data_IF_737244168374
#
_entry.id   IF_737244168374
#
_cell.length_a   1.000
_cell.length_b   1.000
_cell.length_c   1.000
_cell.angle_alpha   90.00
_cell.angle_beta   90.00
_cell.angle_gamma   90.00
#
_symmetry.space_group_name_H-M   'P 1'
#
loop_
_entity.id
_entity.type
_entity.pdbx_description
1 polymer ?
#
# COMPACT_ATOMS: atom_id res chain seq x y z
N UNK A 1 -28.63 9.66 -21.16
CA UNK A 1 -27.52 9.10 -21.33
C UNK A 1 -26.70 9.80 -20.34
N UNK A 2 -25.99 9.44 -19.02
CA UNK A 2 -25.16 10.54 -17.69
C UNK A 2 -24.06 10.62 -18.34
N UNK A 3 -23.97 11.68 -17.88
CA UNK A 3 -22.33 12.23 -17.79
C UNK A 3 -21.74 11.36 -16.77
N UNK A 4 -20.65 10.72 -17.17
CA UNK A 4 -19.46 9.67 -16.24
C UNK A 4 -18.94 11.36 -15.42
N UNK A 5 -19.11 10.64 -14.14
CA UNK A 5 -18.47 11.58 -12.73
C UNK A 5 -17.05 10.72 -12.47
N UNK A 6 -16.26 11.25 -13.89
CA UNK A 6 -14.59 11.20 -13.41
C UNK A 6 -14.25 11.88 -12.96
N UNK A 7 -13.87 12.89 -12.14
CA UNK A 7 -13.20 13.66 -11.41
C UNK A 7 -11.98 13.71 -11.97
N UNK A 8 -11.54 15.01 -12.26
CA UNK A 8 -10.44 15.14 -13.05
C UNK A 8 -9.48 15.48 -12.46
N UNK A 9 -8.67 14.26 -12.83
CA UNK A 9 -7.46 13.87 -12.02
C UNK A 9 -6.19 15.00 -11.69
N UNK A 10 -5.85 15.77 -11.21
CA UNK A 10 -5.20 16.85 -11.33
C UNK A 10 -3.81 16.46 -11.49
N UNK A 11 -3.40 17.11 -12.52
CA UNK A 11 -1.83 17.06 -13.18
C UNK A 11 -0.36 17.09 -11.78
N UNK A 12 -1.13 17.13 -10.66
CA UNK A 12 0.70 17.33 -9.64
C UNK A 12 0.34 15.34 -9.08
N UNK A 13 -0.26 14.81 -9.37
CA UNK A 13 0.01 13.40 -8.75
C UNK A 13 0.95 12.84 -9.88
N UNK A 14 1.68 12.90 -9.81
CA UNK A 14 2.97 12.27 -10.42
C UNK A 14 2.96 10.69 -9.96
N UNK A 15 1.66 9.81 -10.63
CA UNK A 15 1.31 8.55 -10.02
C UNK A 15 2.48 8.11 -11.16
N UNK A 16 3.43 6.74 -11.02
CA UNK A 16 4.09 5.83 -12.25
C UNK A 16 3.24 5.23 -12.79
N UNK A 17 3.70 5.63 -13.88
CA UNK A 17 3.05 4.96 -14.62
C UNK A 17 3.89 3.43 -14.94
N UNK A 18 2.44 2.35 -14.83
CA UNK A 18 3.09 0.95 -15.21
C UNK A 18 4.21 0.22 -15.75
N UNK A 19 5.53 0.53 -15.17
CA UNK A 19 7.07 0.69 -15.02
C UNK A 19 7.43 -0.53 -14.01
N UNK A 20 7.79 -1.52 -13.86
CA UNK A 20 8.47 -2.57 -12.95
C UNK A 20 9.26 -1.45 -11.45
N UNK A 21 9.55 -3.04 -10.21
CA UNK A 21 9.60 -2.48 -9.07
C UNK A 21 10.52 -1.81 -8.97
N UNK A 22 11.96 -1.65 -9.84
CA UNK A 22 12.50 -0.69 -10.28
C UNK A 22 12.34 0.67 -10.20
N UNK A 23 11.33 1.09 -11.23
CA UNK A 23 10.79 2.30 -10.89
C UNK A 23 10.45 3.19 -9.95
N UNK A 24 9.57 2.41 -9.11
CA UNK A 24 8.61 2.79 -8.26
C UNK A 24 9.79 2.20 -6.95
N UNK A 25 10.42 1.73 -6.99
CA UNK A 25 12.02 1.97 -5.94
C UNK A 25 12.58 3.47 -5.64
N UNK A 26 12.60 3.41 -7.32
CA UNK A 26 13.77 5.32 -7.17
C UNK A 26 12.45 6.05 -7.58
N UNK A 27 11.44 6.38 -7.56
CA UNK A 27 10.28 7.35 -7.23
C UNK A 27 10.11 6.89 -5.87
N UNK A 28 9.83 6.19 -5.08
CA UNK A 28 9.84 6.16 -3.64
C UNK A 28 11.21 7.17 -2.86
N UNK A 29 12.35 6.92 -3.13
CA UNK A 29 13.58 7.94 -2.97
C UNK A 29 13.29 9.24 -3.06
N UNK A 30 12.51 9.70 -3.36
CA UNK A 30 12.05 11.40 -4.16
C UNK A 30 10.66 12.06 -3.32
N UNK A 31 10.16 11.01 -2.48
CA UNK A 31 8.92 11.52 -2.01
C UNK A 31 9.56 12.10 -0.25
N UNK A 32 9.11 13.52 0.10
CA UNK A 32 9.50 14.48 1.25
C UNK A 32 8.48 15.28 1.68
N UNK A 33 7.67 14.81 2.47
CA UNK A 33 6.68 15.77 3.27
C UNK A 33 7.03 15.98 4.59
N UNK A 34 7.98 15.22 5.00
CA UNK A 34 9.13 14.95 6.16
C UNK A 34 10.19 13.38 6.69
N UNK A 35 10.54 13.64 7.60
CA UNK A 35 11.78 12.58 8.08
C UNK A 35 11.13 11.08 8.26
N UNK A 36 9.42 11.43 8.67
CA UNK A 36 8.94 9.66 8.74
C UNK A 36 8.19 9.57 7.13
N UNK A 37 8.30 10.06 6.01
CA UNK A 37 7.58 9.91 5.38
C UNK A 37 8.97 9.55 4.54
N UNK A 38 9.81 9.98 4.14
CA UNK A 38 10.93 9.64 3.87
C UNK A 38 11.86 8.35 4.08
N UNK A 39 11.70 7.73 5.71
CA UNK A 39 11.82 6.98 6.44
C UNK A 39 10.58 5.64 5.54
N UNK A 40 9.39 5.68 5.67
CA UNK A 40 8.63 4.88 5.02
C UNK A 40 9.18 4.37 3.65
N UNK A 41 8.70 5.60 2.55
CA UNK A 41 9.47 5.54 1.33
C UNK A 41 10.54 4.59 1.56
N UNK A 42 12.02 4.47 1.88
CA UNK A 42 13.54 4.08 1.73
C UNK A 42 13.30 2.73 2.16
N UNK A 43 12.21 2.33 3.55
CA UNK A 43 11.74 0.89 3.74
C UNK A 43 10.97 0.39 2.82
N UNK A 44 10.30 0.71 1.96
CA UNK A 44 9.85 0.47 1.12
C UNK A 44 10.44 0.09 -0.67
N UNK A 45 11.70 1.15 -0.50
CA UNK A 45 12.27 1.01 -1.39
C UNK A 45 13.11 -0.49 -1.40
N UNK A 46 13.62 -0.82 -0.65
CA UNK A 46 14.46 -2.07 0.49
C UNK A 46 12.98 -3.10 -0.50
N UNK A 47 11.85 -3.21 0.19
CA UNK A 47 10.90 -4.38 -0.05
C UNK A 47 10.86 -4.50 -1.30
N UNK A 48 10.34 -3.46 -2.31
CA UNK A 48 10.15 -3.79 -3.86
C UNK A 48 11.50 -4.11 -4.58
N UNK A 49 12.95 -4.26 -3.85
CA UNK A 49 14.01 -4.10 -4.49
C UNK A 49 14.03 -5.81 -4.36
N UNK A 50 13.81 -6.35 -2.67
CA UNK A 50 13.68 -8.02 -2.92
C UNK A 50 12.88 -8.71 -3.65
N UNK A 51 11.53 -7.98 -3.57
CA UNK A 51 10.74 -8.66 -4.31
C UNK A 51 11.05 -8.46 -5.71
N UNK A 52 11.83 -7.63 -6.64
CA UNK A 52 11.63 -7.83 -7.84
C UNK A 52 12.85 -9.11 -7.75
N UNK A 53 13.90 -9.04 -7.05
CA UNK A 53 15.13 -9.96 -7.02
C UNK A 53 14.42 -11.66 -6.94
N UNK A 54 13.12 -11.33 -6.11
CA UNK A 54 12.34 -13.02 -6.07
C UNK A 54 11.64 -13.34 -7.50
N UNK A 55 11.23 -12.24 -7.80
CA UNK A 55 10.43 -12.74 -9.47
C UNK A 55 10.89 -12.62 -10.60
N UNK A 56 12.13 -12.04 -10.56
CA UNK A 56 13.40 -12.64 -11.44
C UNK A 56 13.78 -14.09 -11.37
N UNK A 57 13.89 -14.33 -10.32
CA UNK A 57 14.41 -15.71 -9.80
C UNK A 57 13.24 -16.67 -10.05
N UNK A 58 12.35 -16.23 -9.98
CA UNK A 58 11.05 -17.73 -9.98
C UNK A 58 10.54 -17.46 -11.47
N UNK A 59 10.87 -16.32 -12.51
CA UNK A 59 10.87 -16.59 -13.79
C UNK A 59 11.44 -17.56 -14.04
N UNK A 60 12.89 -17.82 -14.14
CA UNK A 60 14.37 -18.39 -14.35
C UNK A 60 13.65 -19.89 -13.72
N UNK A 61 13.34 -20.41 -12.68
CA UNK A 61 13.70 -21.81 -11.86
C UNK A 61 12.97 -21.77 -10.56
N UNK A 62 12.03 -22.71 -10.36
CA UNK A 62 11.16 -22.78 -8.86
C UNK A 62 11.73 -23.46 -7.66
N UNK A 63 13.58 -23.88 -7.99
CA UNK A 63 13.77 -24.41 -6.71
C UNK A 63 13.59 -23.99 -5.78
N UNK A 64 13.22 -24.93 -5.13
CA UNK A 64 13.36 -24.62 -3.41
C UNK A 64 15.24 -23.91 -3.15
N UNK A 65 16.19 -24.72 -3.12
CA UNK A 65 16.89 -24.23 -2.31
C UNK A 65 17.49 -22.85 -2.86
N UNK A 66 16.67 -22.14 -3.56
CA UNK A 66 17.27 -21.00 -4.38
C UNK A 66 16.30 -19.77 -4.34
N UNK A 67 15.18 -20.17 -4.50
CA UNK A 67 13.81 -19.07 -3.66
C UNK A 67 13.84 -19.25 -2.53
N UNK A 68 13.56 -20.28 -1.46
CA UNK A 68 13.29 -20.56 -0.14
C UNK A 68 14.01 -19.24 0.72
N UNK A 69 15.71 -19.35 0.67
CA UNK A 69 16.52 -18.12 1.34
C UNK A 69 15.89 -16.70 0.83
N UNK A 70 15.44 -16.67 -0.18
CA UNK A 70 15.23 -15.02 -0.50
C UNK A 70 13.98 -14.83 -0.21
N UNK A 71 13.13 -15.73 0.21
CA UNK A 71 11.64 -15.44 0.84
C UNK A 71 11.33 -15.44 2.50
N UNK A 72 12.89 -16.38 3.17
CA UNK A 72 12.72 -15.90 4.01
C UNK A 72 14.15 -14.42 4.54
N UNK A 73 14.43 -14.49 3.56
CA UNK A 73 15.34 -13.00 3.64
C UNK A 73 13.89 -11.58 3.51
N UNK A 74 13.11 -11.56 2.99
CA UNK A 74 12.17 -11.01 2.58
C UNK A 74 11.21 -10.89 4.36
N UNK A 75 10.99 -11.98 4.38
CA UNK A 75 10.75 -11.90 6.05
C UNK A 75 10.98 -11.23 6.74
N UNK A 76 12.12 -11.16 6.87
CA UNK A 76 13.09 -10.58 7.70
C UNK A 76 12.77 -8.97 7.19
N UNK A 77 12.80 -8.40 6.40
CA UNK A 77 12.85 -6.53 6.05
C UNK A 77 11.60 -6.82 5.83
N UNK A 78 10.13 -7.17 5.91
CA UNK A 78 8.81 -7.02 6.00
C UNK A 78 8.82 -6.87 7.45
N UNK A 79 9.23 -7.89 8.39
CA UNK A 79 9.51 -7.92 9.95
C UNK A 79 10.14 -5.94 10.20
N UNK A 80 11.05 -6.03 10.06
CA UNK A 80 11.49 -4.63 10.49
C UNK A 80 10.98 -3.42 9.39
N UNK A 81 10.47 -3.14 7.70
CA UNK A 81 9.65 -2.71 7.58
C UNK A 81 8.36 -2.43 8.57
N UNK A 82 7.40 -3.37 8.95
CA UNK A 82 6.25 -3.14 9.94
C UNK A 82 6.71 -2.72 11.07
N UNK A 83 7.69 -3.28 11.58
CA UNK A 83 8.32 -2.24 12.87
C UNK A 83 8.56 -1.04 12.82
N UNK A 84 9.23 -0.61 12.04
CA UNK A 84 9.01 0.56 11.69
C UNK A 84 7.88 1.33 11.48
N UNK A 85 7.15 0.94 10.53
CA UNK A 85 5.27 1.33 10.52
C UNK A 85 4.87 1.81 11.58
N UNK A 86 4.67 0.67 12.44
CA UNK A 86 4.26 0.55 13.78
C UNK A 86 4.56 1.82 14.67
N UNK A 87 6.01 2.18 14.51
CA UNK A 87 6.45 3.11 15.41
C UNK A 87 6.36 4.37 14.84
N UNK A 88 4.96 4.47 13.43
CA UNK A 88 5.30 6.05 13.12
C UNK A 88 4.11 6.92 14.16
N UNK A 89 4.12 8.48 14.18
CA UNK A 89 3.96 8.93 14.76
C UNK A 89 2.32 8.89 14.59
N UNK A 90 1.36 9.48 15.60
CA UNK A 90 0.16 9.84 15.88
C UNK A 90 -0.74 10.02 14.41
N UNK A 91 -0.18 11.15 14.00
CA UNK A 91 -1.08 11.31 12.37
C UNK A 91 -1.15 10.72 11.39
N UNK A 92 0.11 9.85 11.52
CA UNK A 92 -0.32 8.61 10.39
C UNK A 92 -1.24 7.46 11.11
N UNK A 93 -0.86 6.95 12.57
CA UNK A 93 -2.44 5.90 13.09
C UNK A 93 -3.86 6.40 13.24
N UNK A 94 -4.45 7.37 12.87
CA UNK A 94 -5.14 7.91 12.49
C UNK A 94 -5.97 7.79 10.76
N UNK A 95 -4.56 7.57 10.59
CA UNK A 95 -5.26 7.72 9.03
C UNK A 95 -5.97 5.88 8.88
N UNK A 96 -6.70 6.06 8.05
CA UNK A 96 -7.86 4.71 7.41
C UNK A 96 -6.83 3.70 6.87
N UNK A 97 -6.02 4.70 5.76
CA UNK A 97 -5.01 3.55 5.20
C UNK A 97 -3.58 2.66 5.88
N UNK A 98 -3.34 3.39 7.32
CA UNK A 98 -2.10 2.95 8.38
C UNK A 98 -3.11 1.42 8.34
N UNK A 99 -4.23 1.40 8.39
CA UNK A 99 -4.83 0.02 9.44
C UNK A 99 -4.79 -0.91 7.65
N UNK A 100 -5.54 -0.55 7.03
CA UNK A 100 -4.87 -1.04 5.16
C UNK A 100 -3.94 -1.95 5.09
N UNK A 101 -2.61 -0.82 5.14
CA UNK A 101 -0.98 -1.22 5.39
C UNK A 101 -0.94 -2.69 6.16
N UNK A 102 -1.29 -2.09 7.28
CA UNK A 102 -0.58 -3.21 8.43
C UNK A 102 -1.43 -4.64 7.77
N UNK A 103 -3.12 -4.52 7.64
CA UNK A 103 -3.36 -5.69 7.01
C UNK A 103 -2.59 -6.72 5.88
N UNK A 104 -2.12 -5.51 4.65
CA UNK A 104 -1.78 -5.95 3.41
C UNK A 104 -0.28 -6.70 3.97
N UNK A 105 0.60 -5.87 5.43
CA UNK A 105 2.26 -6.42 5.05
C UNK A 105 1.50 -7.75 6.15
N UNK A 106 0.97 -7.92 6.75
CA UNK A 106 0.37 -9.00 7.64
C UNK A 106 -0.10 -10.14 6.39
N UNK A 107 -0.78 -10.20 5.57
CA UNK A 107 -1.32 -11.02 4.64
C UNK A 107 -0.07 -11.56 3.67
N UNK A 108 0.52 -10.23 3.35
CA UNK A 108 2.68 -10.51 1.94
C UNK A 108 2.98 -11.87 3.34
N UNK A 109 3.33 -11.38 4.51
CA UNK A 109 3.92 -12.49 5.54
C UNK A 109 3.28 -13.74 5.50
N UNK A 110 1.78 -13.62 5.61
CA UNK A 110 1.04 -15.27 5.56
C UNK A 110 1.33 -16.10 4.67
N UNK A 111 1.21 -15.41 3.18
CA UNK A 111 1.15 -16.46 1.97
C UNK A 111 2.84 -16.34 2.13
N UNK A 112 3.90 -15.64 1.83
CA UNK A 112 5.19 -16.34 2.36
C UNK A 112 5.07 -17.43 3.01
N UNK A 113 4.72 -17.07 4.28
CA UNK A 113 4.92 -18.36 5.04
C UNK A 113 4.42 -19.52 4.07
N UNK A 114 3.57 -19.94 3.95
CA UNK A 114 2.30 -20.72 3.23
C UNK A 114 2.94 -21.45 1.73
N UNK A 115 3.69 -20.11 0.92
CA UNK A 115 4.22 -20.89 0.21
C UNK A 115 5.95 -21.59 0.49
N UNK A 116 6.46 -21.22 1.55
CA UNK A 116 7.71 -22.05 2.36
C UNK A 116 7.15 -23.25 2.71
N UNK A 117 6.17 -23.56 3.11
CA UNK A 117 5.54 -24.81 3.81
C UNK A 117 4.40 -25.91 3.00
N UNK A 118 4.34 -25.01 1.19
CA UNK A 118 3.90 -25.94 -0.03
C UNK A 118 5.20 -26.74 0.14
N UNK A 119 4.17 -28.04 -0.88
CA UNK A 119 5.30 -29.08 -1.46
C UNK A 119 5.51 -29.96 -0.05
N UNK A 120 5.79 -29.75 1.08
CA UNK A 120 6.41 -30.64 2.09
C UNK A 120 7.63 -30.61 2.03
N UNK A 121 8.76 -31.42 3.15
CA UNK A 121 9.94 -31.19 3.58
C UNK A 121 10.86 -31.68 1.94
N UNK A 122 10.18 -32.74 1.09
CA UNK A 122 11.24 -33.26 0.27
C UNK A 122 11.14 -32.87 -0.82
N UNK A 123 10.25 -32.04 -1.09
CA UNK A 123 9.91 -31.17 -2.68
C UNK A 123 11.45 -30.12 -3.05
N UNK A 124 11.55 -30.67 -4.17
CA UNK A 124 12.53 -29.63 -4.79
C UNK A 124 12.22 -28.42 -5.08
N UNK A 125 10.81 -28.47 -5.90
CA UNK A 125 10.72 -27.03 -5.99
C UNK A 125 9.41 -26.68 -4.93
N UNK A 126 8.97 -25.40 -5.33
CA UNK A 126 8.17 -24.67 -4.77
C UNK A 126 6.96 -24.60 -5.45
N UNK A 127 5.39 -24.27 -5.24
CA UNK A 127 4.62 -24.34 -6.33
C UNK A 127 4.02 -22.71 -6.23
N UNK A 128 5.00 -22.32 -5.36
CA UNK A 128 4.91 -20.62 -5.67
C UNK A 128 5.24 -20.50 -7.36
N UNK A 129 3.96 -19.55 -7.97
CA UNK A 129 4.24 -19.00 -9.53
C UNK A 129 5.01 -17.16 -9.20
N UNK A 130 5.97 -16.95 -10.14
CA UNK A 130 5.89 -15.31 -10.14
C UNK A 130 4.56 -14.52 -10.37
N UNK A 131 3.54 -14.48 -11.25
CA UNK A 131 2.45 -14.12 -10.86
C UNK A 131 1.85 -14.21 -9.91
N UNK A 132 1.35 -14.84 -9.38
CA UNK A 132 0.72 -14.98 -7.66
C UNK A 132 1.71 -13.94 -6.64
N UNK A 133 3.69 -14.21 -7.03
CA UNK A 133 3.81 -13.37 -6.15
C UNK A 133 3.75 -12.24 -6.29
N UNK A 134 4.08 -11.83 -7.55
CA UNK A 134 4.25 -10.11 -8.15
C UNK A 134 2.42 -9.55 -7.59
N UNK A 135 1.52 -10.15 -7.99
CA UNK A 135 -0.07 -9.37 -7.81
C UNK A 135 -0.04 -8.89 -6.45
N UNK A 136 0.18 -9.96 -5.24
CA UNK A 136 0.81 -9.62 -3.99
C UNK A 136 1.51 -8.82 -3.75
N UNK A 137 2.22 -8.88 -4.12
CA UNK A 137 3.96 -7.97 -3.72
C UNK A 137 3.06 -6.35 -4.40
N UNK A 138 2.81 -6.56 -5.65
CA UNK A 138 2.10 -5.11 -5.94
C UNK A 138 0.73 -4.60 -5.42
N UNK A 139 -0.14 -4.99 -4.74
CA UNK A 139 -1.01 -5.12 -3.90
C UNK A 139 -0.37 -4.21 -2.71
N UNK A 140 0.53 -4.71 -1.79
CA UNK A 140 1.24 -4.77 -0.62
C UNK A 140 1.63 -3.18 -0.56
N UNK A 141 2.58 -3.17 -2.32
CA UNK A 141 3.54 -1.64 -2.46
C UNK A 141 2.53 -1.52 -2.43
N UNK A 142 1.65 -1.05 -3.03
CA UNK A 142 -0.04 -0.08 -3.34
C UNK A 142 -0.39 0.67 -2.42
N UNK A 143 -0.65 -0.73 -1.73
CA UNK A 143 -1.38 0.45 -0.36
C UNK A 143 -0.30 0.68 0.56
N UNK A 144 1.23 1.01 0.81
CA UNK A 144 1.79 1.68 1.22
C UNK A 144 2.19 2.93 0.57
N UNK A 145 2.28 3.03 -1.18
CA UNK A 145 2.17 4.16 -1.42
C UNK A 145 0.54 4.96 -1.41
N UNK A 146 -0.36 4.65 -0.71
CA UNK A 146 -1.60 5.21 -0.90
C UNK A 146 -1.12 5.89 0.75
N UNK A 147 -1.15 5.03 1.77
CA UNK A 147 -0.84 5.71 3.09
C UNK A 147 0.14 7.06 2.88
N UNK A 148 1.26 6.89 2.05
CA UNK A 148 2.43 7.72 1.73
C UNK A 148 1.43 8.84 0.96
N UNK A 149 0.82 8.51 0.46
CA UNK A 149 0.18 9.97 -0.62
C UNK A 149 -0.85 10.41 -0.21
N UNK A 150 -1.63 10.26 1.13
CA UNK A 150 -2.90 10.33 1.82
C UNK A 150 -2.21 11.52 3.14
N UNK A 151 -1.11 10.64 3.23
CA UNK A 151 -0.31 11.61 4.30
C UNK A 151 0.24 12.76 4.19
N UNK A 152 1.21 12.70 2.79
CA UNK A 152 1.34 13.85 2.40
C UNK A 152 0.28 14.97 1.79
N UNK A 153 -0.73 14.25 1.52
CA UNK A 153 -2.01 15.27 0.99
C UNK A 153 -2.58 16.15 2.45
N UNK A 154 -2.58 15.31 3.61
CA UNK A 154 -2.92 15.49 4.37
C UNK A 154 -2.64 16.42 5.47
N UNK A 155 -0.69 16.21 5.65
CA UNK A 155 0.43 17.08 5.96
C UNK A 155 -0.13 18.87 5.33
N UNK A 156 -0.45 19.00 3.50
CA UNK A 156 -0.39 19.90 2.72
C UNK A 156 -1.89 20.54 3.44
N UNK A 157 -3.16 19.96 3.53
CA UNK A 157 -4.16 21.11 4.07
C UNK A 157 -3.86 21.44 5.24
N UNK A 158 -3.07 20.68 6.37
CA UNK A 158 -2.98 21.47 7.93
C UNK A 158 -2.44 22.46 7.30
N UNK A 159 -0.82 22.50 6.92
CA UNK A 159 -0.14 24.00 6.64
C UNK A 159 -0.39 25.12 5.88
N UNK A 160 -1.86 24.45 4.68
CA UNK A 160 -2.37 25.61 3.82
C UNK A 160 -3.50 26.26 4.57
N UNK A 161 -3.96 25.80 6.10
CA UNK A 161 -4.80 26.09 7.06
C UNK A 161 -6.09 26.09 6.00
N UNK A 162 -6.28 25.01 5.48
CA UNK A 162 -7.52 24.24 4.31
C UNK A 162 -8.60 23.77 5.46
N UNK A 163 -8.97 24.05 6.45
CA UNK A 163 -10.01 23.71 7.53
C UNK A 163 -10.78 22.38 6.37
N UNK A 164 -10.76 20.96 6.66
CA UNK A 164 -11.47 20.02 5.92
C UNK A 164 -13.14 20.96 5.68
N UNK A 165 -13.47 20.92 4.67
CA UNK A 165 -14.55 21.57 4.47
C UNK A 165 -15.69 20.39 4.46
N UNK A 166 -15.96 20.63 6.02
CA UNK A 166 -16.49 19.31 6.59
C UNK A 166 -17.99 19.27 5.71
N UNK A 167 -18.28 17.74 4.69
CA UNK A 167 -18.89 17.73 3.47
C UNK A 167 -20.43 18.33 4.15
N UNK A 168 -21.04 17.92 5.23
CA UNK A 168 -22.17 18.74 5.65
C UNK A 168 -22.50 19.76 5.85
N UNK A 169 -21.27 20.75 6.36
CA UNK A 169 -21.52 22.57 5.73
C UNK A 169 -21.02 22.80 4.57
N UNK A 170 -20.78 22.12 3.35
CA UNK A 170 -20.96 22.35 2.05
C UNK A 170 -22.24 21.79 1.42
N UNK A 171 -23.55 21.45 2.04
CA UNK A 171 -24.53 20.73 1.51
C UNK A 171 -25.36 21.84 1.28
N UNK A 172 -25.88 22.15 0.82
CA UNK A 172 -26.87 23.16 0.64
C UNK A 172 -28.22 22.62 1.28
N UNK A 173 -29.38 23.86 1.69
CA UNK A 173 -30.45 23.62 2.72
C UNK A 173 -31.44 21.95 2.13
N UNK A 174 -31.81 22.16 0.57
CA UNK A 174 -32.58 20.73 0.26
C UNK A 174 -31.64 19.64 0.26
N UNK A 175 -30.61 19.71 0.14
CA UNK A 175 -29.73 18.53 0.64
C UNK A 175 -29.55 17.74 1.95
N UNK A 176 -29.33 19.11 3.16
CA UNK A 176 -29.41 18.55 4.45
C UNK A 176 -30.77 18.09 4.50
N UNK A 177 -32.08 18.41 3.93
CA UNK A 177 -33.29 17.99 4.34
C UNK A 177 -33.55 16.75 3.86
N UNK A 178 -33.24 16.40 2.79
CA UNK A 178 -33.29 14.69 1.94
C UNK A 178 -32.82 13.96 3.08
N UNK A 179 -31.15 13.86 3.54
CA UNK A 179 -30.66 13.20 4.59
C UNK A 179 -31.16 12.79 5.39
N UNK A 180 -31.93 14.19 6.10
CA UNK A 180 -32.76 14.02 7.45
C UNK A 180 -34.23 13.28 6.83
N UNK A 181 -34.52 12.96 6.02
CA UNK A 181 -35.78 12.35 5.47
C UNK A 181 -35.22 10.84 5.55
N UNK A 182 -34.37 11.03 4.49
CA UNK A 182 -33.89 9.76 4.24
C UNK A 182 -33.39 8.90 6.00
N UNK A 183 -32.96 9.40 6.94
CA UNK A 183 -32.52 9.15 8.35
C UNK A 183 -33.95 8.71 9.07
N UNK A 184 -34.82 9.34 8.84
CA UNK A 184 -36.26 9.40 10.07
C UNK A 184 -37.19 7.89 8.89
N UNK A 185 -36.22 7.59 7.56
CA UNK A 185 -37.36 6.22 7.04
C UNK A 185 -36.63 5.26 7.61
N UNK A 186 -35.25 5.22 8.23
CA UNK A 186 -34.27 4.23 8.60
C UNK A 186 -35.08 3.72 10.13
N UNK A 187 -35.03 4.67 10.77
CA UNK A 187 -35.80 4.36 11.91
C UNK A 187 -37.08 3.86 12.50
N UNK A 188 -37.71 3.67 11.13
CA UNK A 188 -39.31 2.65 11.19
C UNK A 188 -39.15 1.05 10.71
#
# INVERSE_FOLDING_TARGET
MSPDSRLPSHPSTERPSSGNFGQLSNFLRGSIADEDSRRVSESMSDLATHVEAIILSLRHNKVRTTIAPMLVDLLTVLRGHRHMVVGLGLPWRGLYEYASYLQALNHLRVLIGQWLLEGGPRSTELLLNAEDFELVAWRTLADGMLLIDVYEQWVQREQHGQQPESGLAALSEPQVERAIQWWKKLRL
#
